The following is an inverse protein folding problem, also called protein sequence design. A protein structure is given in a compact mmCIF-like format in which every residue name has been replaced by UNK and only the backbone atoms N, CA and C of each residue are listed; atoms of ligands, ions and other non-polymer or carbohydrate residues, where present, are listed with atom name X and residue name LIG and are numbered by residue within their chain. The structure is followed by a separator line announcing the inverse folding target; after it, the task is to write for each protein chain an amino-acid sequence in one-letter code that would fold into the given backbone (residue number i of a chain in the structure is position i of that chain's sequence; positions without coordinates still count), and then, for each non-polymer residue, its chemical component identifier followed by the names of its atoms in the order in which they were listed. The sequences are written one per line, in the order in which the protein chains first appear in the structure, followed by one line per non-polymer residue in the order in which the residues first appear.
data_IF_441351903913
#
_entry.id   IF_441351903913
#
_cell.length_a   1.000
_cell.length_b   1.000
_cell.length_c   1.000
_cell.angle_alpha   90.00
_cell.angle_beta   90.00
_cell.angle_gamma   90.00
#
_symmetry.space_group_name_H-M   'P 1'
#
loop_
_entity.id
_entity.type
_entity.pdbx_description
1 polymer ?
#
# COMPACT_ATOMS: atom_id res chain seq x y z
N UNK A 1 -20.02 26.73 15.87
CA UNK A 1 -20.16 25.84 16.47
C UNK A 1 -19.55 24.44 16.28
N UNK A 2 -19.00 23.70 16.73
CA UNK A 2 -18.31 22.65 16.54
C UNK A 2 -18.84 21.49 15.59
N UNK A 3 -18.04 21.40 14.51
CA UNK A 3 -18.89 19.88 13.81
C UNK A 3 -19.15 18.63 14.62
N UNK A 4 -18.33 18.24 15.70
CA UNK A 4 -18.36 17.29 16.49
C UNK A 4 -19.60 16.84 17.14
N UNK A 5 -20.62 17.99 17.22
CA UNK A 5 -21.90 17.71 17.50
C UNK A 5 -22.81 17.30 17.04
N UNK A 6 -22.81 16.84 15.73
CA UNK A 6 -23.42 16.32 14.88
C UNK A 6 -23.81 14.63 14.43
N UNK A 7 -22.67 13.88 15.07
CA UNK A 7 -22.30 12.66 15.19
C UNK A 7 -22.56 11.79 16.48
N UNK A 8 -22.92 12.52 17.48
CA UNK A 8 -22.91 11.52 18.43
C UNK A 8 -24.08 12.08 19.77
N UNK A 9 -24.57 11.12 19.69
CA UNK A 9 -25.94 11.72 20.53
C UNK A 9 -25.86 11.78 21.87
N UNK A 10 -26.00 12.83 22.71
CA UNK A 10 -25.79 12.79 24.10
C UNK A 10 -26.09 12.33 24.80
N UNK A 11 -25.86 11.01 25.56
CA UNK A 11 -25.84 10.99 27.21
C UNK A 11 -24.88 11.53 27.89
N UNK A 12 -25.14 12.40 28.70
CA UNK A 12 -24.50 12.92 29.56
C UNK A 12 -23.67 11.97 30.75
N UNK A 13 -22.99 11.01 30.23
CA UNK A 13 -21.86 9.90 31.65
C UNK A 13 -20.84 10.89 31.85
N UNK A 14 -20.43 11.05 32.94
CA UNK A 14 -19.57 11.97 34.14
C UNK A 14 -18.07 11.46 33.14
N UNK A 15 -17.77 12.39 32.61
CA UNK A 15 -16.06 12.42 31.98
C UNK A 15 -15.38 11.65 33.03
N UNK A 16 -15.38 10.63 33.37
CA UNK A 16 -13.79 9.80 33.94
C UNK A 16 -13.06 10.71 32.94
N UNK A 17 -11.81 11.65 33.95
CA UNK A 17 -10.84 11.77 33.50
C UNK A 17 -10.19 10.90 32.87
N UNK A 18 -10.34 10.82 31.85
CA UNK A 18 -9.23 9.35 30.56
C UNK A 18 -7.89 9.37 31.01
N UNK A 19 -7.27 8.70 31.75
CA UNK A 19 -5.67 8.65 31.81
C UNK A 19 -4.94 9.59 30.70
N UNK A 20 -3.87 10.57 30.98
CA UNK A 20 -3.30 11.09 29.68
C UNK A 20 -2.15 10.11 29.07
N UNK A 21 -1.88 9.89 27.92
CA UNK A 21 -1.78 9.08 26.64
C UNK A 21 0.02 9.38 27.08
N UNK A 22 1.01 8.26 27.01
CA UNK A 22 2.03 8.31 27.45
C UNK A 22 2.92 8.54 26.27
N UNK A 23 4.39 9.38 26.58
CA UNK A 23 5.21 10.32 25.99
C UNK A 23 6.18 9.03 26.15
N UNK A 24 6.67 9.07 24.53
CA UNK A 24 8.10 8.67 24.07
C UNK A 24 9.25 9.79 24.21
N UNK A 25 10.26 9.46 24.87
CA UNK A 25 11.37 10.33 24.99
C UNK A 25 12.34 10.60 23.62
N UNK A 26 12.80 11.48 23.34
CA UNK A 26 13.72 11.41 22.07
C UNK A 26 15.03 10.34 21.97
N UNK A 27 15.59 10.15 22.90
CA UNK A 27 16.80 8.93 22.92
C UNK A 27 15.99 7.53 22.70
N UNK A 28 14.67 7.37 22.45
CA UNK A 28 13.92 6.21 22.07
C UNK A 28 13.47 6.63 20.72
N UNK A 29 13.73 7.14 19.86
CA UNK A 29 13.11 7.32 18.73
C UNK A 29 14.62 7.40 17.58
N UNK A 30 13.58 7.58 16.42
CA UNK A 30 14.85 7.84 15.64
C UNK A 30 14.60 9.07 14.84
N UNK A 31 13.77 10.24 15.26
CA UNK A 31 13.64 11.22 14.81
C UNK A 31 14.36 12.50 16.16
N UNK A 32 14.66 11.69 17.22
CA UNK A 32 14.98 12.83 18.32
C UNK A 32 14.33 13.80 18.83
N UNK A 33 12.96 13.78 19.08
CA UNK A 33 11.58 14.57 19.15
C UNK A 33 11.11 14.23 20.62
N UNK A 34 10.40 14.50 21.10
CA UNK A 34 8.82 14.15 22.24
C UNK A 34 7.78 13.68 21.47
N UNK A 35 7.33 12.94 21.55
CA UNK A 35 6.53 11.95 20.46
C UNK A 35 5.49 11.67 21.12
N UNK A 36 4.07 11.75 20.96
CA UNK A 36 2.83 11.25 22.05
C UNK A 36 2.77 10.08 21.42
N UNK A 37 3.19 8.26 22.51
CA UNK A 37 2.55 7.32 22.01
C UNK A 37 0.77 7.41 21.85
N UNK A 38 0.38 7.22 20.67
CA UNK A 38 -1.17 7.05 20.52
C UNK A 38 -1.87 5.64 19.93
N UNK A 39 -0.96 4.34 20.07
CA UNK A 39 -1.21 2.98 20.46
C UNK A 39 -2.51 2.51 21.46
N UNK A 40 -2.00 3.37 22.54
CA UNK A 40 -3.26 2.75 23.18
C UNK A 40 -4.78 3.24 23.32
N UNK A 41 -4.73 3.86 22.14
CA UNK A 41 -6.41 4.58 21.73
C UNK A 41 -6.49 3.73 20.27
N UNK A 42 -5.30 3.48 19.30
CA UNK A 42 -5.37 3.50 17.61
C UNK A 42 -5.02 1.86 17.47
N UNK A 43 -4.57 1.12 18.80
CA UNK A 43 -4.86 -0.81 18.84
C UNK A 43 -6.12 -1.07 19.18
N UNK A 44 -7.16 -0.10 20.02
CA UNK A 44 -8.16 -0.53 20.62
C UNK A 44 -9.31 0.04 20.44
N UNK A 45 -9.53 0.87 19.69
CA UNK A 45 -10.43 1.53 19.11
C UNK A 45 -11.28 0.84 17.75
N UNK A 46 -12.21 0.54 18.00
CA UNK A 46 -12.65 -0.02 16.49
C UNK A 46 -13.66 0.94 15.72
N UNK A 47 -13.25 1.00 14.31
CA UNK A 47 -13.91 2.11 13.35
C UNK A 47 -15.32 1.47 13.11
N UNK A 48 -16.44 2.12 13.92
CA UNK A 48 -17.80 1.76 13.51
C UNK A 48 -18.43 2.91 13.26
N UNK A 49 -19.36 2.82 11.98
CA UNK A 49 -20.45 4.08 11.74
C UNK A 49 -21.53 2.92 12.02
N UNK A 50 -22.67 3.58 12.13
CA UNK A 50 -24.12 2.99 12.47
C UNK A 50 -24.64 3.63 10.76
N UNK A 51 -24.24 4.36 9.74
CA UNK A 51 -24.92 4.50 9.15
C UNK A 51 -24.15 3.63 7.62
N UNK A 52 -25.81 2.79 7.19
CA UNK A 52 -25.72 2.12 6.32
C UNK A 52 -24.30 2.38 4.86
N UNK A 53 -24.71 3.90 4.20
CA UNK A 53 -24.41 4.39 3.19
C UNK A 53 -23.17 4.17 3.63
N UNK A 54 -22.14 4.59 4.59
CA UNK A 54 -20.93 4.70 5.08
C UNK A 54 -20.16 3.34 4.93
N UNK A 55 -20.71 1.96 5.50
CA UNK A 55 -20.54 0.99 5.27
C UNK A 55 -20.30 0.37 3.78
N UNK A 56 -21.22 0.92 3.19
CA UNK A 56 -21.29 0.70 1.68
C UNK A 56 -19.68 1.39 0.62
N UNK A 57 -20.18 2.56 1.26
CA UNK A 57 -19.00 3.15 0.78
C UNK A 57 -17.33 3.00 0.39
N UNK A 58 -17.49 1.95 2.14
CA UNK A 58 -16.27 1.49 2.71
C UNK A 58 -15.94 0.15 1.99
N UNK A 59 -16.96 -0.84 1.57
CA UNK A 59 -16.76 -1.67 0.72
C UNK A 59 -16.67 -1.24 -0.73
N UNK A 60 -16.97 -0.30 -1.55
CA UNK A 60 -17.40 -0.27 -2.79
C UNK A 60 -15.80 0.20 -3.14
N UNK A 61 -14.62 0.33 -2.49
CA UNK A 61 -13.49 1.19 -3.20
C UNK A 61 -12.56 -0.02 -3.36
N UNK A 62 -12.60 -1.56 -3.39
CA UNK A 62 -11.97 -2.14 -3.93
C UNK A 62 -11.87 -2.62 -5.39
N UNK A 63 -13.00 -1.45 -6.09
CA UNK A 63 -13.34 -1.43 -7.80
C UNK A 63 -13.27 -0.20 -8.03
N UNK A 64 -12.38 0.76 -6.96
CA UNK A 64 -12.66 2.39 -7.51
C UNK A 64 -11.16 2.74 -7.74
N UNK A 65 -11.56 3.35 -9.39
CA UNK A 65 -9.87 3.80 -9.88
C UNK A 65 -9.57 4.92 -9.29
N UNK A 66 -10.78 5.87 -8.67
CA UNK A 66 -10.84 7.26 -8.26
C UNK A 66 -11.38 8.47 -9.92
N UNK A 67 -11.64 7.82 -11.19
CA UNK A 67 -12.31 8.70 -11.96
C UNK A 67 -13.04 9.06 -11.98
N UNK A 68 -14.29 8.67 -10.86
CA UNK A 68 -15.24 9.56 -10.71
C UNK A 68 -15.38 11.17 -9.82
N UNK A 69 -14.08 11.03 -9.01
CA UNK A 69 -13.38 12.17 -8.43
C UNK A 69 -12.75 13.11 -9.49
N UNK A 70 -12.22 12.70 -10.07
CA UNK A 70 -11.66 14.35 -11.18
C UNK A 70 -13.13 15.05 -11.61
N UNK A 71 -12.54 16.18 -11.72
CA UNK A 71 -13.54 17.77 -11.64
C UNK A 71 -14.16 18.21 -10.55
N UNK A 72 -14.58 17.50 -9.66
CA UNK A 72 -15.17 17.94 -8.25
C UNK A 72 -13.89 19.00 -7.47
N UNK A 73 -14.50 19.70 -6.56
CA UNK A 73 -14.17 20.40 -6.12
C UNK A 73 -14.07 20.34 -4.03
N UNK A 74 -12.97 20.34 -3.75
CA UNK A 74 -12.60 20.04 -2.40
C UNK A 74 -13.76 21.08 -1.42
N UNK A 75 -14.24 20.75 -0.57
CA UNK A 75 -15.00 21.27 0.59
C UNK A 75 -14.99 22.09 0.95
N UNK A 76 -13.20 23.33 1.27
CA UNK A 76 -12.82 23.95 2.07
C UNK A 76 -11.83 24.44 0.61
N UNK A 77 -12.60 25.15 0.05
CA UNK A 77 -11.77 25.77 -0.95
C UNK A 77 -10.26 26.86 -0.77
N UNK A 78 -9.52 26.31 -0.45
CA UNK A 78 -8.08 27.48 0.27
C UNK A 78 -7.32 26.88 -0.70
N UNK A 79 -6.49 27.99 -1.21
CA UNK A 79 -5.09 27.53 -1.96
C UNK A 79 -4.32 27.94 -1.13
N UNK A 80 -3.22 27.03 -1.07
CA UNK A 80 -1.73 27.24 -0.01
C UNK A 80 -0.79 26.83 -1.60
N UNK A 81 0.36 27.42 -0.91
CA UNK A 81 1.53 26.75 -1.98
C UNK A 81 2.17 25.72 -0.98
N UNK A 82 2.95 24.84 -1.80
CA UNK A 82 3.48 23.59 -1.00
C UNK A 82 4.56 23.62 -1.42
N UNK A 83 5.63 22.44 -0.94
CA UNK A 83 6.95 22.60 -1.61
C UNK A 83 7.16 20.97 -0.84
N UNK A 84 6.59 20.35 -0.84
CA UNK A 84 6.82 18.62 -0.24
C UNK A 84 7.25 17.73 -1.79
N UNK A 85 8.09 16.91 -1.19
CA UNK A 85 8.60 15.69 -2.36
C UNK A 85 8.70 14.57 -1.67
N UNK A 86 8.49 13.63 -2.64
CA UNK A 86 8.18 12.35 -2.53
C UNK A 86 8.95 11.81 -3.31
N UNK A 87 10.09 10.50 -2.98
CA UNK A 87 10.60 9.69 -4.40
C UNK A 87 9.92 8.61 -4.75
N UNK A 88 9.86 8.40 -6.66
CA UNK A 88 9.19 7.50 -7.25
C UNK A 88 10.02 6.65 -7.91
N UNK A 89 9.35 5.75 -8.07
CA UNK A 89 9.94 4.46 -9.36
C UNK A 89 10.09 4.98 -10.45
N UNK A 90 11.14 6.41 -11.03
CA UNK A 90 11.42 6.89 -12.47
C UNK A 90 9.97 7.88 -12.42
N UNK A 91 8.51 7.03 -12.82
CA UNK A 91 7.84 8.08 -12.59
C UNK A 91 6.52 7.48 -12.11
N UNK A 92 5.30 7.94 -11.12
CA UNK A 92 4.08 7.91 -11.11
C UNK A 92 3.20 7.63 -11.93
N UNK A 93 2.88 6.69 -12.38
CA UNK A 93 1.36 6.65 -13.30
C UNK A 93 -0.43 6.62 -12.77
N UNK A 94 -1.37 7.16 -13.17
CA UNK A 94 -2.24 7.32 -12.83
C UNK A 94 -2.66 5.96 -12.10
N UNK A 95 -3.68 5.98 -10.83
CA UNK A 95 -4.22 4.87 -10.10
C UNK A 95 -4.26 5.44 -9.00
N UNK A 96 -4.38 4.32 -8.10
CA UNK A 96 -4.46 4.50 -6.24
C UNK A 96 -3.29 4.29 -5.84
N UNK A 97 -3.44 5.19 -4.21
CA UNK A 97 -2.40 5.34 -3.20
C UNK A 97 -2.68 4.29 -2.08
N UNK A 98 -3.28 3.83 -2.54
CA UNK A 98 -3.55 2.92 -1.31
C UNK A 98 -4.15 1.56 -1.49
N UNK A 99 -4.02 0.39 -0.64
CA UNK A 99 -4.21 -0.77 -1.28
C UNK A 99 -5.62 -1.19 -1.33
N UNK A 100 -5.91 -1.55 -2.13
CA UNK A 100 -7.65 -1.90 -2.73
C UNK A 100 -8.66 -2.63 -1.47
N UNK A 101 -8.16 -3.61 -0.97
CA UNK A 101 -8.51 -4.35 -0.32
C UNK A 101 -8.69 -4.71 1.42
N UNK A 102 -8.10 -3.49 1.19
CA UNK A 102 -7.85 -3.33 3.54
C UNK A 102 -8.71 -1.89 3.08
N UNK A 103 -9.64 -2.63 4.06
CA UNK A 103 -11.09 -2.09 4.26
C UNK A 103 -10.43 -0.83 6.04
N UNK A 104 -9.24 -0.65 5.88
CA UNK A 104 -8.89 0.38 7.34
C UNK A 104 -8.62 1.31 7.04
N UNK A 105 -8.92 2.25 6.31
CA UNK A 105 -8.12 3.69 5.80
C UNK A 105 -9.21 4.37 5.50
N UNK A 106 -9.11 5.66 6.60
CA UNK A 106 -9.92 6.60 6.36
C UNK A 106 -9.34 7.83 5.39
N UNK A 107 -8.70 7.39 4.45
CA UNK A 107 -8.63 8.37 3.23
C UNK A 107 -8.41 7.68 1.86
N UNK A 108 -8.81 7.52 0.90
CA UNK A 108 -8.73 7.46 -0.52
C UNK A 108 -7.84 8.41 -1.22
N UNK A 109 -6.79 7.86 -2.08
CA UNK A 109 -5.62 8.78 -2.27
C UNK A 109 -5.26 8.40 -3.72
N UNK A 110 -5.75 9.16 -4.40
CA UNK A 110 -5.65 8.75 -5.96
C UNK A 110 -4.35 10.19 -6.51
N UNK A 111 -3.98 9.40 -7.72
CA UNK A 111 -2.71 10.07 -8.32
C UNK A 111 -3.67 10.13 -9.98
N UNK A 112 -4.07 11.46 -10.57
CA UNK A 112 -4.32 11.34 -12.12
C UNK A 112 -4.36 12.79 -12.26
N UNK A 113 -4.09 13.04 -13.31
CA UNK A 113 -3.35 14.43 -14.81
C UNK A 113 -3.07 15.02 -13.43
N UNK A 114 -1.63 14.94 -13.27
CA UNK A 114 -0.98 15.53 -11.83
C UNK A 114 -1.42 15.99 -11.00
N UNK A 115 -2.08 15.19 -10.15
CA UNK A 115 -2.54 16.15 -9.48
C UNK A 115 -3.04 14.92 -8.12
N UNK A 116 -2.77 15.14 -6.93
CA UNK A 116 -3.27 13.85 -5.45
C UNK A 116 -4.49 14.48 -5.42
N UNK A 117 -5.83 13.53 -5.14
CA UNK A 117 -6.86 13.72 -4.83
C UNK A 117 -6.85 13.03 -3.59
N UNK A 118 -7.24 13.69 -2.48
CA UNK A 118 -7.50 13.06 -1.29
C UNK A 118 -9.04 13.09 -0.87
N UNK A 119 -9.31 11.88 -0.95
CA UNK A 119 -11.13 11.40 -0.75
C UNK A 119 -11.47 11.13 0.96
N UNK A 120 -12.13 11.55 1.54
CA UNK A 120 -12.66 10.68 2.75
C UNK A 120 -13.48 9.55 2.41
N UNK A 121 -13.01 8.34 2.80
CA UNK A 121 -13.55 7.01 2.66
C UNK A 121 -14.89 6.66 2.42
N UNK A 122 -15.25 7.18 4.01
CA UNK A 122 -16.63 6.88 3.97
C UNK A 122 -17.83 7.87 2.79
N UNK A 123 -17.09 9.31 3.37
CA UNK A 123 -18.29 10.22 2.65
C UNK A 123 -18.11 10.58 1.34
N UNK A 124 -17.21 9.47 0.54
CA UNK A 124 -16.79 9.73 -0.96
C UNK A 124 -16.58 11.63 -1.16
N UNK A 125 -15.93 12.31 -0.39
CA UNK A 125 -16.16 13.45 -0.56
C UNK A 125 -14.30 14.15 -1.16
N UNK A 126 -14.04 15.28 -1.67
CA UNK A 126 -13.17 15.56 -1.76
C UNK A 126 -12.76 16.63 -0.78
N UNK A 127 -10.97 16.41 -0.24
CA UNK A 127 -10.39 17.61 0.99
C UNK A 127 -9.91 18.09 0.32
N UNK A 128 -9.06 18.06 -0.26
CA UNK A 128 -7.41 18.39 -0.75
C UNK A 128 -7.77 17.33 -2.06
N UNK A 129 -7.15 18.81 -3.42
CA UNK A 129 -6.80 18.71 -4.54
C UNK A 129 -4.64 19.21 -4.53
N UNK A 130 -3.89 18.31 -4.50
CA UNK A 130 -2.63 18.59 -4.59
C UNK A 130 -1.66 18.54 -5.94
N UNK A 131 -1.39 19.81 -6.42
CA UNK A 131 -1.04 19.68 -7.57
C UNK A 131 0.32 19.58 -7.61
N UNK A 132 0.61 18.87 -8.81
CA UNK A 132 2.51 18.03 -8.67
C UNK A 132 2.55 18.29 -9.95
N UNK A 133 3.67 17.88 -9.49
CA UNK A 133 5.23 17.69 -10.86
C UNK A 133 5.94 16.72 -11.03
N UNK A 134 6.70 15.86 -11.56
CA UNK A 134 7.62 14.56 -11.52
C UNK A 134 8.89 15.50 -12.21
N UNK A 135 9.99 14.89 -11.28
CA UNK A 135 11.19 15.33 -12.24
C UNK A 135 12.19 14.39 -11.24
N UNK A 136 13.03 13.65 -12.09
CA UNK A 136 14.04 12.42 -11.60
C UNK A 136 13.63 12.05 -10.87
N UNK A 137 12.76 11.13 -10.84
CA UNK A 137 11.97 9.84 -9.65
C UNK A 137 11.80 11.02 -8.41
N UNK A 138 11.41 12.12 -8.30
CA UNK A 138 10.56 12.48 -7.59
C UNK A 138 9.12 13.20 -7.89
N UNK A 139 8.19 12.99 -7.21
CA UNK A 139 6.68 14.11 -7.54
C UNK A 139 6.99 14.80 -6.16
N UNK A 140 6.90 15.89 -6.98
CA UNK A 140 6.96 17.42 -6.08
C UNK A 140 5.40 18.73 -6.66
N UNK A 141 4.95 18.29 -5.24
CA UNK A 141 3.45 19.20 -4.97
C UNK A 141 4.08 20.77 -4.44
N UNK A 142 3.68 21.02 -5.84
CA UNK A 142 3.54 22.65 -5.38
C UNK A 142 2.49 23.18 -5.31
N UNK A 143 1.51 23.04 -5.02
CA UNK A 143 0.65 24.04 -4.36
C UNK A 143 -0.67 23.49 -4.31
N UNK A 144 -1.55 23.03 -3.22
CA UNK A 144 -2.59 22.66 -2.67
C UNK A 144 -3.91 23.32 -2.79
N UNK A 145 -5.08 22.91 -2.76
CA UNK A 145 -6.13 23.40 -2.96
C UNK A 145 -7.29 22.58 -1.92
N UNK A 146 -7.59 23.09 -1.02
CA UNK A 146 -8.47 22.47 0.22
C UNK A 146 -8.01 22.38 1.70
N UNK A 147 -8.64 21.81 2.41
CA UNK A 147 -8.29 21.66 3.99
C UNK A 147 -9.16 20.81 4.39
N UNK A 148 -8.40 19.74 5.11
CA UNK A 148 -8.93 18.71 5.54
C UNK A 148 -10.00 19.09 6.85
N UNK A 149 -10.37 19.79 7.41
CA UNK A 149 -10.82 20.46 8.50
C UNK A 149 -10.96 21.93 8.46
N UNK A 150 -11.25 23.04 9.70
CA UNK A 150 -11.07 24.13 9.56
C UNK A 150 -9.82 24.18 10.61
N UNK A 151 -8.31 23.61 9.74
CA UNK A 151 -7.10 24.09 10.47
C UNK A 151 -6.26 25.13 9.51
N UNK A 152 -5.36 25.52 10.17
CA UNK A 152 -4.26 26.38 9.51
C UNK A 152 -4.12 25.58 8.09
N UNK A 153 -2.84 26.56 7.54
CA UNK A 153 -2.50 26.07 6.01
C UNK A 153 -1.43 24.68 6.30
N UNK A 154 -0.67 25.18 7.36
CA UNK A 154 0.78 24.48 7.76
C UNK A 154 0.22 22.81 8.61
N UNK A 155 -0.89 22.56 9.12
CA UNK A 155 -1.89 21.69 9.44
C UNK A 155 -1.67 20.92 8.49
N UNK A 156 -2.37 21.49 7.36
CA UNK A 156 -2.58 20.69 6.25
C UNK A 156 -2.21 20.43 5.52
N UNK A 157 -0.71 21.22 5.27
CA UNK A 157 0.64 20.52 4.81
C UNK A 157 0.99 19.10 5.51
N UNK A 158 1.08 19.74 6.50
CA UNK A 158 1.57 18.46 7.58
C UNK A 158 0.90 17.62 7.54
N UNK A 159 -0.68 17.52 7.27
CA UNK A 159 -1.49 15.66 7.19
C UNK A 159 -0.77 15.40 5.63
N UNK A 160 -1.23 16.17 5.04
CA UNK A 160 -0.39 15.76 3.47
C UNK A 160 0.97 15.04 3.51
N UNK A 161 1.88 15.79 4.21
CA UNK A 161 2.91 14.92 4.38
C UNK A 161 2.82 13.40 5.39
N UNK A 162 2.44 13.43 5.99
CA UNK A 162 1.76 12.12 6.92
C UNK A 162 1.07 10.98 6.25
N UNK A 163 -0.27 12.03 5.33
CA UNK A 163 -0.28 10.58 4.65
C UNK A 163 0.55 10.09 3.47
N UNK A 164 1.19 10.80 2.84
CA UNK A 164 2.18 10.06 1.65
C UNK A 164 2.95 9.49 2.21
N UNK A 165 3.51 10.27 3.54
CA UNK A 165 5.13 9.12 4.06
C UNK A 165 4.64 7.85 4.83
N UNK A 166 3.52 7.77 5.63
CA UNK A 166 2.80 7.12 6.99
C UNK A 166 2.37 6.39 6.03
N UNK A 167 1.50 6.93 5.50
CA UNK A 167 0.11 6.24 5.31
C UNK A 167 0.36 5.52 3.96
N UNK A 168 0.75 6.09 2.86
CA UNK A 168 0.65 5.77 1.28
C UNK A 168 1.98 4.24 1.46
N UNK A 169 2.86 4.52 2.16
CA UNK A 169 3.93 3.72 2.26
C UNK A 169 3.68 2.12 3.36
N UNK A 170 2.70 2.77 3.83
CA UNK A 170 2.86 1.77 5.48
C UNK A 170 3.82 1.93 6.10
N UNK A 171 4.43 3.24 6.39
CA UNK A 171 5.12 3.21 7.25
C UNK A 171 5.06 3.82 9.22
N UNK A 172 5.71 3.35 9.66
CA UNK A 172 5.42 4.02 11.19
C UNK A 172 6.06 5.78 11.29
N UNK A 173 5.48 6.55 11.12
CA UNK A 173 5.89 8.30 11.36
C UNK A 173 4.61 8.58 11.83
N UNK A 174 5.45 10.08 13.06
CA UNK A 174 4.93 11.19 13.68
C UNK A 174 3.46 11.33 13.02
N UNK A 175 2.31 11.00 13.35
CA UNK A 175 1.01 11.86 12.89
C UNK A 175 1.06 13.66 13.31
N UNK A 176 0.97 14.57 12.69
CA UNK A 176 0.27 15.50 12.90
C UNK A 176 -0.35 15.86 13.43
N UNK A 177 -0.32 16.24 14.93
CA UNK A 177 -1.24 16.51 16.05
C UNK A 177 -1.97 18.20 16.06
N UNK A 178 -2.76 18.44 16.42
CA UNK A 178 -3.50 20.06 16.19
C UNK A 178 -2.91 20.45 17.35
N UNK A 179 -2.54 21.72 17.76
CA UNK A 179 -1.35 22.80 18.61
C UNK A 179 -2.35 23.01 19.79
N UNK A 180 -3.56 23.11 19.48
CA UNK A 180 -4.80 23.78 20.72
C UNK A 180 -5.18 22.37 21.15
N UNK A 181 -4.72 20.65 20.69
CA UNK A 181 -4.66 19.53 21.60
C UNK A 181 -3.77 19.20 22.69
N UNK A 182 -2.76 20.17 22.92
CA UNK A 182 -1.82 19.37 23.66
C UNK A 182 -2.23 19.17 24.93
N UNK A 183 -2.76 20.11 25.62
CA UNK A 183 -3.46 20.40 27.08
C UNK A 183 -4.24 18.64 27.30
N UNK A 184 -4.75 18.29 26.31
CA UNK A 184 -5.29 16.91 26.37
C UNK A 184 -4.79 16.23 25.54
N UNK A 185 -4.37 15.23 25.54
CA UNK A 185 -3.48 14.02 25.08
C UNK A 185 -4.59 13.09 24.79
N UNK A 186 -5.57 12.67 25.15
CA UNK A 186 -6.78 11.70 25.22
C UNK A 186 -7.64 12.25 24.03
N UNK A 187 -7.73 13.75 23.99
CA UNK A 187 -8.31 14.12 22.77
C UNK A 187 -8.05 14.21 21.35
N UNK A 188 -6.34 14.68 21.72
CA UNK A 188 -5.55 14.32 20.46
C UNK A 188 -5.68 13.19 19.73
N UNK A 189 -5.40 11.99 21.16
CA UNK A 189 -5.40 10.73 20.13
C UNK A 189 -6.77 10.24 19.32
N UNK A 190 -7.93 10.84 20.20
CA UNK A 190 -8.98 10.24 19.46
C UNK A 190 -9.32 11.34 18.05
N UNK A 191 -8.92 12.44 18.10
CA UNK A 191 -8.66 13.49 17.00
C UNK A 191 -7.82 12.43 16.14
N UNK A 192 -7.02 12.18 16.30
CA UNK A 192 -5.91 11.66 15.79
C UNK A 192 -6.06 10.05 15.00
N UNK A 193 -7.06 9.37 15.66
CA UNK A 193 -7.74 8.38 15.06
C UNK A 193 -8.88 8.10 14.56
N UNK A 194 -10.22 9.74 14.92
CA UNK A 194 -10.47 10.07 13.70
C UNK A 194 -10.27 10.41 12.44
N UNK A 195 -9.05 11.25 12.39
CA UNK A 195 -8.47 11.51 10.76
C UNK A 195 -7.81 10.21 10.39
N UNK A 196 -6.89 9.54 11.44
CA UNK A 196 -6.03 8.76 10.53
C UNK A 196 -6.22 6.96 10.17
N UNK A 197 -7.14 6.69 11.75
CA UNK A 197 -7.35 5.51 11.89
C UNK A 197 -6.50 4.86 12.56
N UNK A 198 -6.07 3.32 12.61
CA UNK A 198 -5.40 2.71 13.26
C UNK A 198 -3.71 3.34 12.53
N UNK A 199 -3.22 3.82 11.43
CA UNK A 199 -2.38 4.00 10.89
C UNK A 199 -1.52 4.96 11.79
N UNK A 200 -2.04 5.78 12.79
CA UNK A 200 -1.51 6.70 13.11
C UNK A 200 -0.93 6.16 14.88
N UNK A 201 0.28 5.71 15.00
CA UNK A 201 0.73 5.02 16.46
C UNK A 201 1.40 5.53 17.27
N UNK A 202 1.88 6.96 16.47
CA UNK A 202 2.81 7.92 17.27
C UNK A 202 2.42 9.13 16.84
N UNK A 203 2.38 10.84 17.51
CA UNK A 203 2.01 11.81 17.31
C UNK A 203 3.09 13.11 17.58
N UNK A 204 3.18 13.92 16.93
CA UNK A 204 3.73 14.95 17.19
C UNK A 204 3.10 16.25 16.68
N UNK A 205 2.94 17.51 17.92
CA UNK A 205 2.38 18.81 17.59
C UNK A 205 2.89 19.58 16.81
N UNK A 206 4.57 19.48 16.82
CA UNK A 206 5.19 20.48 15.99
C UNK A 206 4.64 20.33 14.43
N UNK A 207 3.78 21.01 13.56
CA UNK A 207 3.17 21.19 12.46
C UNK A 207 4.27 21.61 11.46
N UNK A 208 5.44 22.01 12.06
CA UNK A 208 6.65 22.10 11.12
C UNK A 208 7.26 20.72 10.54
N UNK A 209 7.39 19.73 11.68
CA UNK A 209 7.69 18.14 11.47
C UNK A 209 7.71 18.05 10.01
N UNK A 210 8.40 17.12 9.35
CA UNK A 210 8.10 16.57 8.05
C UNK A 210 9.16 15.33 7.93
N UNK A 211 8.30 14.07 8.40
CA UNK A 211 9.30 12.58 8.58
C UNK A 211 9.40 12.82 7.00
N UNK A 212 11.24 12.08 6.43
CA UNK A 212 11.50 11.74 5.29
C UNK A 212 11.43 10.27 5.08
N UNK A 213 11.34 10.10 3.86
CA UNK A 213 11.08 8.75 3.04
C UNK A 213 12.16 8.56 2.03
N UNK A 214 13.05 7.57 2.10
CA UNK A 214 13.68 6.87 0.57
C UNK A 214 12.84 5.94 -0.20
N UNK A 215 11.48 5.42 0.90
CA UNK A 215 11.23 4.86 -0.11
C UNK A 215 10.16 5.04 -1.07
N UNK A 216 10.20 4.79 -2.37
CA UNK A 216 9.39 5.39 -3.63
C UNK A 216 8.02 5.55 -3.18
N UNK A 217 7.09 6.43 -3.64
CA UNK A 217 5.74 5.75 -3.95
C UNK A 217 5.54 5.38 -5.21
N UNK A 218 4.42 4.29 -4.93
CA UNK A 218 3.96 3.72 -6.72
C UNK A 218 2.72 3.46 -5.79
N UNK A 219 1.55 4.24 -7.67
CA UNK A 219 0.77 3.45 -7.23
C UNK A 219 0.24 1.94 -7.76
N UNK A 220 -1.24 1.36 -6.92
CA UNK A 220 -1.38 0.61 -7.80
C UNK A 220 -1.96 1.31 -9.23
N UNK A 221 -1.47 1.19 -10.28
CA UNK A 221 -2.07 2.02 -11.63
C UNK A 221 -3.24 1.41 -12.23
N UNK A 222 -3.17 2.12 -12.93
CA UNK A 222 -4.46 1.45 -13.76
C UNK A 222 -4.43 0.67 -14.75
N UNK A 223 -2.87 -0.04 -15.08
CA UNK A 223 -3.00 -1.54 -15.41
C UNK A 223 -3.06 -2.48 -14.47
N UNK A 224 -2.90 -2.30 -13.30
CA UNK A 224 -2.92 -3.30 -12.12
C UNK A 224 -4.73 -3.56 -12.29
N UNK A 225 -5.36 -2.48 -11.90
CA UNK A 225 -6.39 -2.28 -11.80
C UNK A 225 -7.52 -2.99 -12.77
N UNK A 226 -6.91 -2.71 -14.10
CA UNK A 226 -7.33 -3.53 -15.44
C UNK A 226 -7.10 -4.97 -15.12
N UNK A 227 -5.34 -5.33 -14.76
CA UNK A 227 -5.44 -6.51 -14.77
C UNK A 227 -6.08 -7.68 -13.65
N UNK A 228 -6.29 -6.70 -12.42
CA UNK A 228 -7.17 -7.33 -11.45
C UNK A 228 -8.93 -7.54 -11.84
N UNK A 229 -9.04 -6.56 -13.37
CA UNK A 229 -10.37 -6.69 -13.57
C UNK A 229 -10.38 -7.74 -14.61
N UNK A 230 -9.52 -8.11 -15.21
CA UNK A 230 -9.46 -8.68 -16.45
C UNK A 230 -9.62 -8.29 -17.78
N UNK A 231 -9.53 -6.96 -17.97
CA UNK A 231 -10.02 -6.39 -18.70
C UNK A 231 -8.80 -5.99 -20.26
N UNK A 232 -9.11 -6.85 -20.82
CA UNK A 232 -7.80 -6.87 -21.62
C UNK A 232 -7.89 -5.94 -22.71
N UNK A 233 -9.29 -5.37 -22.80
CA UNK A 233 -9.43 -4.06 -23.36
C UNK A 233 -8.83 -2.52 -22.51
N UNK A 234 -8.66 -2.38 -21.85
CA UNK A 234 -7.99 -1.30 -20.78
C UNK A 234 -6.59 -1.80 -21.01
N UNK A 235 -6.30 -2.85 -20.82
CA UNK A 235 -4.71 -3.47 -20.73
C UNK A 235 -3.98 -2.72 -22.25
N UNK A 236 -4.43 -2.94 -23.15
CA UNK A 236 -4.03 -2.88 -24.57
C UNK A 236 -4.59 -1.04 -24.76
N UNK A 237 -5.50 -0.49 -24.43
CA UNK A 237 -5.08 0.94 -24.00
C UNK A 237 -4.23 1.81 -23.17
N UNK A 238 -4.20 0.90 -22.45
CA UNK A 238 -2.58 1.50 -21.03
C UNK A 238 -1.80 1.56 -21.83
N UNK A 239 -1.09 0.12 -22.79
CA UNK A 239 -0.31 -0.71 -22.88
C UNK A 239 0.18 0.52 -24.40
N UNK A 240 -0.67 1.20 -25.33
CA UNK A 240 -0.41 1.88 -26.12
C UNK A 240 -0.32 3.32 -25.75
N UNK A 241 -0.78 3.77 -24.67
CA UNK A 241 -0.26 5.15 -23.53
C UNK A 241 1.18 4.75 -23.19
N UNK A 242 1.94 3.69 -22.77
CA UNK A 242 3.28 3.57 -22.83
C UNK A 242 2.97 3.19 -21.16
N UNK A 243 2.07 2.96 -20.56
CA UNK A 243 1.89 2.13 -19.05
C UNK A 243 3.43 0.96 -19.10
N UNK A 244 4.25 1.56 -18.21
CA UNK A 244 5.47 0.30 -18.00
C UNK A 244 4.67 -1.13 -17.41
N UNK A 245 4.48 -2.21 -18.58
CA UNK A 245 4.16 -3.25 -17.67
C UNK A 245 5.29 -4.15 -16.90
N UNK A 246 5.85 -3.69 -16.33
CA UNK A 246 6.57 -4.23 -15.14
C UNK A 246 6.65 -3.35 -13.91
N UNK A 247 5.67 -2.72 -13.99
CA UNK A 247 5.86 -1.62 -12.74
C UNK A 247 5.34 -2.12 -11.62
N UNK A 248 6.18 -1.43 -10.59
CA UNK A 248 5.44 -2.12 -9.49
C UNK A 248 4.39 -1.32 -8.75
N UNK A 249 3.14 -1.92 -8.02
CA UNK A 249 2.29 -1.62 -6.83
C UNK A 249 2.75 -0.98 -6.08
N UNK A 250 2.10 -0.62 -4.64
CA UNK A 250 1.78 -0.03 -3.49
C UNK A 250 2.17 -0.97 -2.64
N UNK A 251 1.89 -2.18 -2.85
CA UNK A 251 2.23 -3.43 -1.96
C UNK A 251 3.81 -4.00 -2.84
N UNK A 252 4.24 -3.59 -3.24
CA UNK A 252 5.72 -3.59 -3.96
C UNK A 252 5.30 -5.01 -5.06
N UNK A 253 3.93 -5.55 -5.66
CA UNK A 253 3.76 -6.79 -6.74
C UNK A 253 3.86 -5.83 -7.93
N UNK A 254 4.45 -6.35 -9.23
CA UNK A 254 4.30 -6.21 -10.16
C UNK A 254 2.92 -6.36 -10.98
N UNK A 255 2.93 -5.64 -11.86
CA UNK A 255 1.32 -5.98 -13.05
C UNK A 255 1.01 -7.52 -13.22
N UNK A 256 2.17 -8.16 -13.61
CA UNK A 256 2.38 -10.02 -13.70
C UNK A 256 2.15 -10.70 -12.56
N UNK A 257 2.60 -10.04 -11.25
CA UNK A 257 2.32 -10.64 -10.39
C UNK A 257 0.57 -10.14 -9.61
N UNK A 258 0.05 -9.51 -9.99
CA UNK A 258 -1.22 -9.20 -10.17
C UNK A 258 -2.21 -9.87 -10.74
N UNK A 259 -1.80 -10.27 -11.85
CA UNK A 259 -2.28 -11.43 -12.99
C UNK A 259 -2.80 -12.64 -12.60
N UNK A 260 -1.90 -13.10 -11.09
CA UNK A 260 -1.81 -14.21 -10.62
C UNK A 260 -3.05 -14.58 -9.99
N UNK A 261 -3.54 -13.44 -9.53
CA UNK A 261 -5.02 -13.44 -8.22
C UNK A 261 -6.59 -13.76 -9.43
N UNK A 262 -6.22 -13.75 -10.69
CA UNK A 262 -7.50 -14.01 -11.77
C UNK A 262 -7.13 -15.08 -11.24
N UNK A 263 -8.94 -16.04 -11.53
CA UNK A 263 -9.15 -17.26 -11.56
C UNK A 263 -8.66 -17.66 -12.88
N UNK A 264 -8.72 -17.42 -13.96
CA UNK A 264 -8.46 -17.60 -15.76
C UNK A 264 -6.70 -17.13 -16.03
N UNK A 265 -5.77 -17.57 -16.32
CA UNK A 265 -4.28 -17.34 -17.09
C UNK A 265 -4.62 -16.38 -18.15
N UNK A 266 -5.80 -15.79 -19.01
CA UNK A 266 -5.84 -15.15 -20.20
C UNK A 266 -5.05 -13.80 -19.89
N UNK A 267 -5.29 -13.88 -19.14
CA UNK A 267 -4.84 -11.82 -18.21
C UNK A 267 -3.40 -11.92 -18.38
N UNK A 268 -2.79 -12.84 -17.73
CA UNK A 268 -0.98 -13.45 -17.41
C UNK A 268 -0.37 -13.54 -19.17
N UNK A 269 -1.20 -14.60 -19.85
CA UNK A 269 -0.63 -15.26 -21.33
C UNK A 269 -1.18 -13.54 -22.11
N UNK A 270 -2.22 -12.67 -22.19
CA UNK A 270 -2.04 -11.49 -22.88
C UNK A 270 -0.95 -10.17 -22.46
N UNK A 271 -0.54 -10.33 -21.30
CA UNK A 271 0.33 -9.72 -20.63
C UNK A 271 1.92 -9.95 -21.52
N UNK A 272 1.64 -11.17 -20.94
CA UNK A 272 3.20 -11.87 -21.48
C UNK A 272 3.40 -11.48 -23.18
N UNK A 273 2.31 -11.63 -23.96
CA UNK A 273 1.99 -11.62 -25.02
C UNK A 273 2.78 -9.59 -25.62
N UNK A 274 1.83 -8.97 -24.82
CA UNK A 274 2.52 -7.84 -25.16
C UNK A 274 3.93 -7.16 -24.27
N UNK A 275 4.74 -8.12 -24.09
CA UNK A 275 6.26 -8.00 -23.80
C UNK A 275 6.28 -7.90 -21.95
N UNK A 276 5.47 -7.97 -21.09
CA UNK A 276 5.63 -7.82 -19.69
C UNK A 276 6.66 -9.25 -19.44
N UNK A 277 7.96 -8.70 -18.69
CA UNK A 277 9.06 -9.75 -18.48
C UNK A 277 8.44 -10.90 -17.89
N UNK A 278 8.78 -12.14 -17.84
CA UNK A 278 8.38 -13.44 -16.72
C UNK A 278 9.27 -12.71 -15.72
N UNK A 279 10.23 -12.28 -15.83
CA UNK A 279 11.43 -12.09 -14.51
C UNK A 279 11.27 -10.85 -14.14
N UNK A 280 10.28 -9.95 -14.02
CA UNK A 280 9.75 -8.95 -13.69
C UNK A 280 10.06 -9.12 -12.01
N UNK A 281 10.70 -8.16 -11.31
CA UNK A 281 10.75 -8.51 -9.69
C UNK A 281 10.15 -7.83 -8.76
N UNK A 282 9.13 -8.54 -7.67
CA UNK A 282 8.63 -7.70 -6.42
C UNK A 282 9.86 -6.41 -5.90
N UNK A 283 9.63 -6.07 -4.92
CA UNK A 283 10.51 -5.52 -3.85
C UNK A 283 11.14 -5.92 -3.48
N UNK A 284 10.82 -7.23 -2.75
CA UNK A 284 11.49 -8.47 -2.02
C UNK A 284 11.95 -9.36 -2.92
N UNK A 285 12.21 -9.50 -4.19
CA UNK A 285 13.12 -9.85 -5.77
C UNK A 285 12.29 -10.79 -5.45
N UNK A 286 10.60 -11.25 -5.18
CA UNK A 286 10.34 -12.07 -6.00
C UNK A 286 10.17 -12.25 -7.09
N UNK A 287 10.07 -13.51 -8.08
CA UNK A 287 9.48 -13.52 -9.57
C UNK A 287 8.14 -14.17 -9.67
N UNK A 288 6.84 -13.88 -10.32
CA UNK A 288 5.73 -14.17 -10.43
C UNK A 288 5.63 -15.83 -10.33
N UNK A 289 6.55 -16.29 -10.65
CA UNK A 289 7.32 -17.82 -11.17
C UNK A 289 7.06 -18.36 -9.45
N UNK A 290 7.61 -17.93 -8.35
CA UNK A 290 8.03 -18.15 -7.23
C UNK A 290 6.74 -17.60 -6.58
N UNK A 291 5.32 -16.98 -6.95
CA UNK A 291 3.84 -16.98 -6.20
C UNK A 291 3.06 -18.06 -6.89
N UNK A 292 3.55 -18.45 -7.75
CA UNK A 292 2.73 -19.61 -8.57
C UNK A 292 2.97 -20.90 -8.00
N UNK A 293 4.42 -21.38 -7.69
CA UNK A 293 4.95 -22.10 -6.79
C UNK A 293 4.33 -21.94 -5.13
N UNK A 294 4.23 -20.70 -4.64
CA UNK A 294 3.97 -20.88 -3.04
C UNK A 294 2.25 -21.25 -3.14
N UNK A 295 1.90 -20.86 -4.37
CA UNK A 295 0.32 -21.06 -4.67
C UNK A 295 -0.62 -22.43 -4.87
N UNK A 296 0.54 -23.35 -5.18
CA UNK A 296 0.57 -24.31 -5.96
C UNK A 296 -0.38 -24.18 -7.02
N UNK A 297 -0.09 -23.65 -7.97
CA UNK A 297 -0.55 -23.35 -9.43
C UNK A 297 0.16 -23.80 -10.49
N UNK A 298 -0.07 -25.12 -10.53
CA UNK A 298 0.67 -25.98 -11.91
C UNK A 298 0.45 -25.08 -13.18
N UNK A 299 -0.57 -24.97 -13.04
CA UNK A 299 -0.82 -24.01 -14.68
C UNK A 299 -0.18 -22.77 -15.03
N UNK A 300 -0.03 -21.88 -13.86
CA UNK A 300 0.45 -21.01 -14.36
C UNK A 300 2.79 -20.47 -14.05
N UNK A 301 2.51 -21.86 -13.50
CA UNK A 301 4.04 -22.35 -13.64
C UNK A 301 4.58 -22.50 -15.13
N UNK A 302 3.77 -23.45 -15.44
CA UNK A 302 3.84 -23.89 -17.02
C UNK A 302 3.76 -22.47 -18.31
N UNK A 303 2.35 -21.38 -17.88
CA UNK A 303 3.15 -20.69 -18.91
C UNK A 303 4.31 -19.41 -18.56
N UNK A 304 4.70 -19.47 -17.41
CA UNK A 304 5.81 -18.62 -17.02
C UNK A 304 7.00 -19.28 -17.45
N UNK A 305 7.15 -20.40 -17.74
CA UNK A 305 8.34 -21.24 -17.83
C UNK A 305 8.50 -21.38 -19.50
N UNK A 306 7.26 -20.98 -19.86
CA UNK A 306 6.94 -21.21 -21.47
C UNK A 306 6.90 -19.62 -22.00
N UNK A 307 6.94 -18.97 -21.51
CA UNK A 307 7.37 -17.77 -21.62
C UNK A 307 8.65 -17.01 -21.47
N UNK A 308 9.80 -18.33 -21.06
CA UNK A 308 10.82 -17.93 -20.75
C UNK A 308 11.48 -17.69 -19.26
N UNK A 309 10.90 -17.62 -18.30
CA UNK A 309 11.27 -17.31 -16.71
C UNK A 309 12.47 -17.90 -16.77
N UNK A 310 13.51 -17.13 -16.01
CA UNK A 310 14.56 -17.84 -14.49
C UNK A 310 14.13 -18.73 -13.87
N UNK A 311 13.94 -19.77 -14.27
CA UNK A 311 13.73 -21.29 -12.96
C UNK A 311 14.97 -20.97 -11.65
N UNK A 312 15.85 -20.68 -11.99
CA UNK A 312 16.91 -20.04 -11.00
C UNK A 312 16.92 -18.74 -10.30
N UNK A 313 16.21 -17.95 -10.95
CA UNK A 313 16.13 -16.81 -10.17
C UNK A 313 15.96 -16.86 -8.25
N UNK A 314 16.59 -15.88 -7.84
CA UNK A 314 16.61 -15.80 -6.07
C UNK A 314 16.26 -14.78 -5.96
N UNK A 315 15.05 -14.89 -4.49
CA UNK A 315 14.21 -13.56 -4.28
C UNK A 315 15.84 -12.55 -3.32
N UNK A 316 15.32 -11.66 -2.42
CA UNK A 316 16.18 -11.06 -2.06
C UNK A 316 17.00 -11.57 -0.41
N UNK A 317 16.29 -12.64 -0.31
CA UNK A 317 17.46 -13.62 0.54
C UNK A 317 18.02 -15.04 0.09
N UNK A 318 18.00 -14.93 -1.85
CA UNK A 318 18.65 -16.19 -2.15
C UNK A 318 17.89 -17.58 -2.38
N UNK A 319 16.04 -17.07 -2.08
CA UNK A 319 15.58 -18.89 -2.20
C UNK A 319 15.07 -18.39 -3.79
N UNK A 320 15.20 -19.57 -4.48
CA UNK A 320 14.56 -20.04 -5.36
C UNK A 320 12.96 -20.59 -5.33
N UNK A 321 12.25 -20.77 -6.39
CA UNK A 321 11.30 -21.59 -6.56
C UNK A 321 11.17 -22.93 -5.97
N UNK A 322 12.62 -23.61 -6.35
CA UNK A 322 12.60 -25.06 -5.87
C UNK A 322 12.35 -25.19 -4.24
N UNK A 323 13.49 -24.09 -3.73
CA UNK A 323 13.33 -23.82 -2.23
C UNK A 323 11.56 -23.95 -2.01
N UNK A 324 11.16 -22.89 -2.52
CA UNK A 324 9.69 -22.84 -1.69
C UNK A 324 9.00 -24.04 -2.38
N UNK A 325 8.99 -24.45 -3.34
CA UNK A 325 7.88 -26.15 -3.42
C UNK A 325 8.49 -27.21 -2.51
N UNK A 326 9.78 -26.98 -2.32
CA UNK A 326 10.50 -28.43 -1.02
C UNK A 326 9.73 -28.13 0.46
N UNK A 327 9.65 -26.47 0.68
CA UNK A 327 9.17 -26.28 2.11
C UNK A 327 8.26 -26.64 2.16
N UNK A 328 6.88 -26.12 1.05
CA UNK A 328 5.50 -25.97 1.08
C UNK A 328 4.78 -27.60 0.98
N UNK A 329 5.99 -28.64 -0.11
CA UNK A 329 5.44 -29.89 -0.14
C UNK A 329 4.87 -30.39 -1.32
N UNK A 330 4.57 -29.24 -2.39
CA UNK A 330 4.02 -29.00 -3.59
C UNK A 330 4.53 -29.97 -4.78
N UNK A 331 4.88 -31.25 -4.52
CA UNK A 331 5.72 -32.23 -5.38
C UNK A 331 5.36 -32.24 -6.99
N UNK A 332 4.05 -32.32 -7.33
CA UNK A 332 4.67 -31.98 -8.88
C UNK A 332 4.74 -30.23 -9.32
N UNK A 333 4.72 -29.48 -8.78
CA UNK A 333 5.25 -28.48 -9.05
C UNK A 333 7.02 -28.75 -8.69
N UNK A 334 7.33 -29.11 -8.14
CA UNK A 334 8.78 -29.15 -8.07
C UNK A 334 9.14 -30.16 -9.07
N UNK A 335 8.21 -31.67 -9.26
CA UNK A 335 8.78 -32.28 -10.66
C UNK A 335 9.00 -31.30 -11.72
N UNK A 336 7.99 -30.56 -12.28
CA UNK A 336 8.04 -29.38 -13.11
C UNK A 336 9.07 -28.43 -13.26
N UNK A 337 9.64 -27.96 -12.03
CA UNK A 337 11.02 -26.95 -11.60
C UNK A 337 12.07 -27.72 -12.33
N UNK A 338 12.51 -28.78 -11.93
CA UNK A 338 13.15 -29.55 -12.00
C UNK A 338 13.53 -30.48 -13.62
N UNK A 339 12.34 -30.91 -14.32
CA UNK A 339 12.21 -30.83 -15.57
C UNK A 339 12.70 -29.82 -16.46
N UNK A 340 12.43 -28.77 -15.99
CA UNK A 340 12.77 -27.22 -16.31
C UNK A 340 14.08 -26.85 -16.69
N UNK A 341 14.59 -27.84 -15.44
CA UNK A 341 16.16 -27.19 -14.75
C UNK A 341 16.62 -26.72 -13.76
N UNK A 342 15.96 -26.16 -12.67
CA UNK A 342 16.01 -26.03 -12.05
C UNK A 342 17.02 -26.87 -11.16
N UNK A 343 17.92 -25.77 -10.36
CA UNK A 343 19.10 -26.27 -9.66
C UNK A 343 19.07 -26.58 -7.60
N UNK A 344 18.77 -28.02 -7.97
CA UNK A 344 18.44 -28.42 -6.18
C UNK A 344 19.30 -28.31 -5.65
N UNK A 345 20.54 -27.50 -5.83
CA UNK A 345 21.81 -27.33 -4.77
C UNK A 345 22.14 -26.22 -4.84
N UNK A 346 21.09 -25.21 -4.84
CA UNK A 346 21.73 -23.55 -4.54
C UNK A 346 21.53 -23.85 -3.08
N UNK A 347 21.91 -22.86 -2.00
CA UNK A 347 21.74 -22.44 -0.84
C UNK A 347 21.43 -21.42 -0.43
N UNK A 348 20.38 -20.35 0.06
CA UNK A 348 19.74 -19.80 0.13
C UNK A 348 19.66 -19.54 2.08
N UNK A 349 20.28 -18.80 2.87
CA UNK A 349 19.99 -18.74 4.24
C UNK A 349 20.50 -19.93 4.79
N UNK A 350 21.54 -20.77 4.09
CA UNK A 350 21.95 -21.91 4.90
C UNK A 350 21.16 -23.26 4.87
N UNK A 351 20.03 -22.90 3.74
CA UNK A 351 19.25 -23.38 3.40
C UNK A 351 19.18 -24.35 1.89
N UNK A 352 19.45 -25.39 1.57
CA UNK A 352 18.81 -26.29 0.54
C UNK A 352 17.70 -26.35 0.54
N UNK A 353 17.16 -27.00 -1.03
CA UNK A 353 15.69 -27.21 -1.23
C UNK A 353 15.37 -28.54 -0.11
N UNK A 354 16.31 -29.75 -0.39
CA UNK A 354 16.29 -30.60 0.08
C UNK A 354 16.18 -30.72 1.97
N UNK A 355 17.01 -29.61 2.46
CA UNK A 355 17.38 -29.39 3.44
C UNK A 355 15.58 -28.57 4.53
N UNK A 356 14.93 -28.21 3.67
CA UNK A 356 13.56 -27.79 3.71
C UNK A 356 12.99 -28.96 4.18
N UNK A 357 12.81 -29.63 2.76
CA UNK A 357 12.03 -30.58 2.81
C UNK A 357 12.54 -31.84 4.16
N UNK A 358 13.39 -31.66 4.50
CA UNK A 358 13.78 -32.81 5.59
C UNK A 358 13.67 -32.00 6.79
N UNK A 359 13.59 -30.70 6.82
CA UNK A 359 12.80 -30.03 8.40
C UNK A 359 11.04 -30.35 8.46
N UNK A 360 10.50 -30.29 7.48
CA UNK A 360 9.71 -30.52 6.99
C UNK A 360 9.10 -31.99 7.14
N UNK A 361 9.71 -32.80 6.84
CA UNK A 361 9.37 -34.27 7.34
C UNK A 361 8.14 -34.78 5.67
N UNK A 362 8.65 -33.89 4.86
CA UNK A 362 7.96 -34.21 3.35
C UNK A 362 8.66 -35.17 2.97
N UNK A 363 8.37 -36.96 2.88
CA UNK A 363 9.36 -37.72 2.73
C UNK A 363 8.88 -38.11 0.69
N UNK A 364 8.26 -37.81 0.35
CA UNK A 364 8.00 -37.80 -1.37
C UNK A 364 9.12 -36.36 -1.97
N UNK A 365 9.00 -36.03 -1.35
CA UNK A 365 9.76 -34.48 -1.98
C UNK A 365 11.37 -34.78 -1.54
N UNK A 366 11.58 -35.30 -0.37
CA UNK A 366 12.98 -35.62 -0.10
C UNK A 366 13.33 -36.79 -0.61
N UNK A 367 12.68 -38.08 -1.58
CA UNK A 367 13.44 -38.76 -2.02
C UNK A 367 13.26 -38.02 -3.81
N UNK A 368 12.34 -37.14 -4.30
CA UNK A 368 12.67 -36.30 -5.33
C UNK A 368 13.82 -35.42 -5.00
N UNK A 369 14.38 -34.77 -3.96
CA UNK A 369 15.33 -33.60 -4.13
C UNK A 369 16.57 -34.81 -3.88
N UNK A 370 17.23 -35.77 -3.71
CA UNK A 370 18.00 -36.86 -3.22
C UNK A 370 18.77 -36.98 -4.83
#
# INVERSE_FOLDING_TARGET
MSLFSRFFGKKDTPIQEENPLPWIAPEDNPWQIKLLDLRPVADTMLSTSKDPQMAQNAVSYSSEDGIVFLGQAPLIPVDMPANLTFPVDEQLYPGVLFTPEVMEHKWAIYFHDDKLIFVRSWTRQVHVIAHTRQENGVLIVEKIRGSFNEEKPAHTLSIVQFLMTGYVRNQIVPAPLPEDMKDSTRAAAMWSFSMFGKVAKIGVFDEQFRAQSEVPIRSHTMLHIATARGDLAAINDLHRKGYNLNACAGDGLTVLHWSSAADDTAVMEHLLSLGANPDARSVEGATTLMNAVQSDRLDVLQILIKAGADINAQDNRGFTALHRAAEMGHLEVAKALLAAGADKHVVAQGHTPISLAEARQVTAMIQLLK
#
